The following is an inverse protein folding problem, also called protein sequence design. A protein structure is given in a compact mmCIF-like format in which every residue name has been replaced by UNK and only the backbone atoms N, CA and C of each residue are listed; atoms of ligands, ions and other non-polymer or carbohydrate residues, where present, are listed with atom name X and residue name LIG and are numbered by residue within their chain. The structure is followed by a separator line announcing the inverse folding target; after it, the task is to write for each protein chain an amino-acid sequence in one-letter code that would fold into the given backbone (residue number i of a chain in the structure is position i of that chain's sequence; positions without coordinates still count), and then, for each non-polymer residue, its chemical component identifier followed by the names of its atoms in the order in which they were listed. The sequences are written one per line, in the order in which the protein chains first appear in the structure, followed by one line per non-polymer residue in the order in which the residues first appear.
data_IF_393606884304
#
_entry.id   IF_393606884304
#
_cell.length_a   1.000
_cell.length_b   1.000
_cell.length_c   1.000
_cell.angle_alpha   90.00
_cell.angle_beta   90.00
_cell.angle_gamma   90.00
#
_symmetry.space_group_name_H-M   'P 1'
#
loop_
_entity.id
_entity.type
_entity.pdbx_description
1 polymer ?
#
# COMPACT_ATOMS: atom_id res chain seq x y z
N UNK A 1 11.74 -17.45 -2.36
CA UNK A 1 10.64 -16.91 -1.15
C UNK A 1 9.33 -16.51 -1.68
N UNK A 2 8.52 -16.86 -1.52
CA UNK A 2 7.55 -17.13 -1.57
C UNK A 2 6.19 -16.29 -1.13
N UNK A 3 5.69 -15.03 -1.79
CA UNK A 3 4.73 -13.82 -1.12
C UNK A 3 3.46 -13.73 -1.70
N UNK A 4 2.27 -14.36 -0.71
CA UNK A 4 1.06 -14.31 -0.91
C UNK A 4 0.39 -12.78 -1.17
N UNK A 5 -0.28 -12.61 -2.05
CA UNK A 5 -0.65 -11.70 -2.35
C UNK A 5 -2.31 -11.71 -2.39
N UNK A 6 -2.72 -10.73 -1.03
CA UNK A 6 -3.41 -10.59 -1.02
C UNK A 6 -4.60 -9.53 -1.69
N UNK A 7 -5.43 -9.92 -2.80
CA UNK A 7 -5.75 -8.80 -3.54
C UNK A 7 -7.24 -8.70 -3.00
N UNK A 8 -6.93 -7.07 -2.96
CA UNK A 8 -8.16 -6.25 -2.49
C UNK A 8 -8.99 -5.72 -3.25
N UNK A 9 -8.68 -5.45 -4.92
CA UNK A 9 -9.78 -5.05 -5.80
C UNK A 9 -9.33 -5.48 -7.38
N UNK A 10 -9.77 -5.45 -7.85
CA UNK A 10 -10.08 -5.85 -9.74
C UNK A 10 -9.90 -4.62 -10.18
N UNK A 11 -9.27 -4.34 -10.92
CA UNK A 11 -8.81 -3.00 -12.22
C UNK A 11 -9.92 -3.45 -13.34
N UNK A 12 -10.84 -2.49 -13.17
CA UNK A 12 -12.14 -2.44 -14.34
C UNK A 12 -11.98 -1.16 -14.69
N UNK A 13 -10.78 -0.38 -15.27
CA UNK A 13 -10.66 0.66 -16.43
C UNK A 13 -10.86 0.25 -17.37
N UNK A 14 -11.29 1.03 -18.60
CA UNK A 14 -11.58 0.43 -20.04
C UNK A 14 -9.61 0.78 -20.44
N UNK A 15 -9.38 0.30 -21.15
CA UNK A 15 -7.86 0.28 -21.46
C UNK A 15 -6.61 0.00 -20.65
N UNK A 16 -7.34 -0.24 -19.67
CA UNK A 16 -6.02 -0.68 -18.13
C UNK A 16 -5.44 -2.25 -18.65
N UNK A 17 -6.13 -2.90 -19.52
CA UNK A 17 -5.03 -4.36 -19.71
C UNK A 17 -4.01 -4.42 -20.08
N UNK A 18 -3.48 -3.43 -21.11
CA UNK A 18 -1.87 -3.75 -20.72
C UNK A 18 -0.95 -3.59 -19.74
N UNK A 19 -1.86 -2.74 -18.86
CA UNK A 19 -0.95 -2.85 -17.26
C UNK A 19 -1.27 -4.16 -16.00
N UNK A 20 -2.34 -5.03 -16.62
CA UNK A 20 -2.72 -6.15 -15.97
C UNK A 20 -3.53 -5.82 -14.87
N UNK A 21 -3.66 -7.02 -13.91
CA UNK A 21 -4.17 -6.94 -12.59
C UNK A 21 -3.46 -6.53 -11.60
N UNK A 22 -4.00 -6.12 -10.19
CA UNK A 22 -2.80 -5.62 -9.28
C UNK A 22 -1.42 -6.59 -8.68
N UNK A 23 -2.31 -7.57 -9.04
CA UNK A 23 -0.82 -8.54 -8.51
C UNK A 23 0.04 -9.11 -9.86
N UNK A 24 0.15 -9.02 -10.79
CA UNK A 24 0.98 -8.29 -11.92
C UNK A 24 1.79 -7.27 -11.70
N UNK A 25 1.10 -5.83 -11.30
CA UNK A 25 1.56 -5.00 -11.18
C UNK A 25 2.76 -5.34 -10.04
N UNK A 26 2.38 -5.41 -8.92
CA UNK A 26 2.97 -5.80 -7.88
C UNK A 26 4.76 -7.14 -7.77
N UNK A 27 3.94 -8.00 -8.87
CA UNK A 27 5.17 -8.99 -8.90
C UNK A 27 6.20 -8.21 -10.13
N UNK A 28 5.56 -7.72 -10.95
CA UNK A 28 6.95 -7.19 -11.92
C UNK A 28 7.56 -5.80 -11.40
N UNK A 29 7.30 -5.19 -10.27
CA UNK A 29 8.26 -4.06 -9.56
C UNK A 29 8.89 -4.98 -8.71
N UNK A 30 8.27 -5.92 -8.29
CA UNK A 30 9.03 -6.95 -7.06
C UNK A 30 10.64 -8.23 -7.76
N UNK A 31 10.03 -8.58 -8.90
CA UNK A 31 11.09 -9.40 -10.17
C UNK A 31 12.21 -8.35 -10.62
N UNK A 32 11.64 -6.56 -10.74
CA UNK A 32 12.87 -5.82 -11.16
C UNK A 32 14.31 -5.60 -9.89
N UNK A 33 13.80 -6.08 -8.81
CA UNK A 33 14.57 -6.08 -7.20
C UNK A 33 15.46 -7.51 -7.19
N UNK A 34 14.16 -8.74 -7.34
CA UNK A 34 14.46 -9.76 -7.21
C UNK A 34 13.56 -10.48 -8.24
N UNK A 35 14.63 -11.80 -9.70
CA UNK A 35 13.85 -12.11 -9.93
C UNK A 35 13.30 -13.58 -9.53
N UNK A 36 13.91 -13.57 -8.53
CA UNK A 36 13.78 -15.36 -8.12
C UNK A 36 12.48 -15.56 -6.83
N UNK A 37 11.90 -14.32 -6.95
CA UNK A 37 10.59 -14.50 -5.86
C UNK A 37 9.84 -15.07 -6.69
N UNK A 38 8.77 -15.93 -5.62
CA UNK A 38 7.53 -16.72 -6.26
C UNK A 38 6.25 -16.02 -5.76
N UNK A 39 5.36 -15.78 -6.60
CA UNK A 39 3.92 -14.81 -6.10
C UNK A 39 2.58 -16.00 -6.17
N UNK A 40 2.08 -15.72 -5.05
CA UNK A 40 0.54 -16.72 -5.38
C UNK A 40 -0.44 -15.29 -5.14
N UNK A 41 -1.72 -15.33 -5.94
CA UNK A 41 -2.81 -14.70 -5.36
C UNK A 41 -4.09 -15.22 -4.62
N UNK A 42 -4.29 -14.38 -3.70
CA UNK A 42 -5.43 -14.57 -2.95
C UNK A 42 -6.77 -13.51 -3.44
N UNK A 43 -7.83 -13.91 -3.84
CA UNK A 43 -8.80 -12.93 -3.86
C UNK A 43 -9.79 -12.85 -2.82
N UNK A 44 -9.12 -11.57 -1.78
CA UNK A 44 -9.82 -11.99 -0.23
C UNK A 44 -11.21 -11.11 -0.36
N UNK A 45 -11.54 -10.28 -1.23
CA UNK A 45 -12.65 -10.11 -1.33
C UNK A 45 -13.87 -11.04 -2.11
N UNK A 46 -13.45 -12.45 -2.18
CA UNK A 46 -14.25 -13.28 -2.49
C UNK A 46 -13.80 -14.58 -1.81
N UNK A 47 -13.38 -14.03 -0.46
CA UNK A 47 -13.33 -14.93 0.68
C UNK A 47 -12.13 -16.80 0.18
N UNK A 48 -11.55 -15.98 -0.64
CA UNK A 48 -9.94 -16.90 -1.12
C UNK A 48 -8.81 -16.55 -0.10
N UNK A 49 -8.42 -17.34 0.67
CA UNK A 49 -7.43 -17.24 1.36
C UNK A 49 -7.22 -18.39 1.82
N UNK A 50 -5.15 -18.16 2.18
CA UNK A 50 -4.54 -19.46 2.13
C UNK A 50 -4.98 -20.19 3.11
N UNK A 51 -4.94 -21.74 3.25
CA UNK A 51 -5.68 -22.76 3.97
C UNK A 51 -4.41 -23.06 5.21
N UNK A 52 -3.48 -22.79 5.07
CA UNK A 52 -2.20 -22.36 6.03
C UNK A 52 -1.69 -21.46 5.78
N UNK A 53 -1.33 -20.46 7.10
CA UNK A 53 -0.66 -19.00 6.75
C UNK A 53 0.70 -19.69 6.34
N UNK A 54 1.66 -20.34 6.33
CA UNK A 54 2.86 -21.23 6.00
C UNK A 54 2.97 -21.44 4.62
N UNK A 55 1.72 -21.18 3.63
CA UNK A 55 1.87 -21.45 2.73
C UNK A 55 2.49 -20.04 1.93
N UNK A 56 2.74 -19.31 2.10
CA UNK A 56 4.08 -18.35 1.76
C UNK A 56 5.13 -17.79 3.00
N UNK A 57 6.22 -17.51 2.34
CA UNK A 57 6.58 -16.86 3.43
C UNK A 57 6.40 -15.39 4.01
N UNK A 58 5.73 -14.77 3.19
CA UNK A 58 4.92 -13.56 3.50
C UNK A 58 3.94 -13.13 2.51
N UNK A 59 3.31 -11.93 3.23
CA UNK A 59 2.18 -11.79 2.62
C UNK A 59 1.96 -10.77 2.15
N UNK A 60 1.47 -9.57 1.32
CA UNK A 60 1.47 -8.85 1.03
C UNK A 60 -0.52 -8.24 0.34
N UNK A 61 -0.93 -7.44 1.23
CA UNK A 61 -2.27 -6.61 0.67
C UNK A 61 -2.20 -5.84 0.11
N UNK A 62 -3.23 -5.60 -1.08
CA UNK A 62 -3.29 -4.42 -2.26
C UNK A 62 -3.77 -3.27 -2.27
N UNK A 63 -3.66 -2.36 -2.63
CA UNK A 63 -4.76 -1.29 -2.87
C UNK A 63 -5.80 -2.03 -2.82
N UNK A 64 -7.08 -1.10 -2.47
CA UNK A 64 -8.61 -0.94 -3.10
C UNK A 64 -9.15 -0.03 -3.24
N UNK A 65 -10.36 0.24 -4.25
CA UNK A 65 -11.36 1.70 -3.82
C UNK A 65 -12.86 1.17 -2.71
N UNK A 66 -12.26 0.29 -1.93
CA UNK A 66 -12.69 0.59 -0.62
C UNK A 66 -12.63 0.91 0.48
N UNK A 67 -13.41 1.44 1.46
CA UNK A 67 -12.61 2.27 2.61
C UNK A 67 -12.69 1.08 3.57
N UNK A 68 -11.19 0.55 4.40
CA UNK A 68 -11.02 -0.41 5.30
C UNK A 68 -12.15 -0.15 6.40
N UNK A 69 -13.04 0.52 7.14
CA UNK A 69 -13.88 0.90 7.85
C UNK A 69 -15.05 0.29 7.18
N UNK A 70 -15.76 -0.03 6.24
CA UNK A 70 -16.53 -0.28 5.70
C UNK A 70 -17.58 -1.75 6.39
N UNK A 71 -18.63 -1.70 6.62
CA UNK A 71 -18.96 -2.57 7.31
C UNK A 71 -19.92 -3.71 6.31
N UNK A 72 -18.86 -4.32 5.98
CA UNK A 72 -18.82 -5.33 4.65
C UNK A 72 -18.40 -6.66 4.78
N UNK A 73 -18.62 -7.76 4.83
CA UNK A 73 -18.32 -9.19 5.15
C UNK A 73 -16.32 -9.37 5.19
N UNK A 74 -16.42 -9.22 3.86
CA UNK A 74 -14.68 -9.63 3.22
C UNK A 74 -13.83 -8.68 4.33
N UNK A 75 -13.80 -7.37 4.68
CA UNK A 75 -13.00 -6.66 4.76
C UNK A 75 -13.49 -6.88 6.89
N UNK A 76 -14.25 -7.41 7.52
CA UNK A 76 -14.41 -8.52 8.38
C UNK A 76 -13.11 -9.41 8.19
N UNK A 77 -13.52 -10.19 7.68
CA UNK A 77 -12.54 -11.69 7.31
C UNK A 77 -11.25 -11.08 7.08
N UNK A 78 -10.96 -9.98 6.37
CA UNK A 78 -9.06 -10.02 6.33
C UNK A 78 -8.81 -9.31 7.60
N UNK A 79 -9.59 -8.34 8.42
CA UNK A 79 -8.86 -7.75 9.61
C UNK A 79 -9.06 -9.26 10.59
N UNK A 80 -9.37 -10.02 10.60
CA UNK A 80 -9.39 -11.18 11.09
C UNK A 80 -7.91 -12.06 10.93
N UNK A 81 -8.10 -11.52 9.57
CA UNK A 81 -6.46 -12.69 8.62
C UNK A 81 -5.40 -11.88 9.54
N UNK A 82 -5.56 -11.06 9.49
CA UNK A 82 -4.27 -9.75 9.38
C UNK A 82 -3.85 -9.56 10.91
N UNK A 83 -4.69 -10.06 11.94
CA UNK A 83 -4.68 -10.47 13.27
C UNK A 83 -4.20 -11.49 13.83
N UNK A 84 -4.58 -12.64 13.18
CA UNK A 84 -4.03 -13.84 12.95
C UNK A 84 -2.61 -14.24 12.39
N UNK A 85 -2.38 -13.01 11.23
CA UNK A 85 -0.86 -12.91 10.76
C UNK A 85 -0.13 -12.22 12.08
N UNK A 86 -0.54 -11.04 12.35
CA UNK A 86 0.11 -10.41 14.26
C UNK A 86 1.01 -11.11 14.83
N UNK A 87 -0.37 -12.08 15.60
CA UNK A 87 -0.14 -12.86 15.94
C UNK A 87 0.85 -14.06 15.96
N UNK A 88 1.19 -14.51 15.04
CA UNK A 88 2.07 -15.42 14.39
C UNK A 88 3.42 -14.85 14.38
N UNK A 89 3.58 -13.30 14.22
CA UNK A 89 4.01 -12.88 13.71
C UNK A 89 5.24 -13.21 12.53
N UNK A 90 3.82 -13.37 11.39
CA UNK A 90 4.06 -13.94 9.79
C UNK A 90 4.47 -12.51 9.21
N UNK A 91 5.37 -11.93 8.30
CA UNK A 91 5.39 -11.23 7.27
C UNK A 91 4.93 -10.66 6.89
N UNK A 92 4.15 -9.24 6.89
CA UNK A 92 2.89 -8.70 5.86
C UNK A 92 3.46 -7.08 5.77
N UNK A 93 3.54 -6.84 4.73
CA UNK A 93 3.65 -5.76 3.96
C UNK A 93 1.85 -4.93 3.55
N UNK A 94 1.61 -4.15 3.72
CA UNK A 94 0.16 -2.94 3.03
C UNK A 94 0.79 -2.17 2.43
N UNK A 95 -0.55 -2.17 1.44
CA UNK A 95 -0.03 -0.51 0.54
C UNK A 95 -1.21 0.11 0.19
N UNK A 96 -1.49 1.38 0.03
CA UNK A 96 -2.64 2.21 0.26
C UNK A 96 -4.09 1.60 1.29
N UNK A 97 -4.49 0.43 0.72
CA UNK A 97 -5.53 0.29 1.60
C UNK A 97 -5.16 -1.11 2.58
N UNK A 98 -4.59 -1.54 2.02
CA UNK A 98 -3.05 -2.75 2.88
C UNK A 98 -2.96 -1.91 3.99
N UNK A 99 -2.37 -0.34 3.85
CA UNK A 99 -1.93 0.03 4.89
C UNK A 99 -2.89 0.79 6.20
N UNK A 100 -3.82 1.20 5.09
CA UNK A 100 -5.10 1.60 6.33
C UNK A 100 -5.93 -0.05 6.66
N UNK A 101 -5.87 -1.37 6.51
CA UNK A 101 -6.90 -1.62 6.48
C UNK A 101 -6.11 -2.63 7.92
N UNK A 102 -5.01 -2.56 7.95
CA UNK A 102 -3.90 -2.91 9.08
C UNK A 102 -3.99 -2.46 9.78
N UNK A 103 -4.07 -0.72 9.99
CA UNK A 103 -3.91 0.01 10.69
C UNK A 103 -5.36 -0.50 11.83
N UNK A 104 -6.39 -0.08 10.88
CA UNK A 104 -7.88 -0.29 11.68
C UNK A 104 -8.01 -1.84 11.91
N UNK A 105 -7.40 -2.83 11.77
CA UNK A 105 -7.28 -4.18 12.32
C UNK A 105 -6.52 -4.46 13.72
N UNK A 106 -5.52 -3.28 14.00
CA UNK A 106 -4.65 -3.67 14.94
C UNK A 106 -4.68 -2.19 16.07
N UNK A 107 -5.73 -1.51 15.70
CA UNK A 107 -6.22 -0.89 16.75
C UNK A 107 -6.14 0.73 16.24
N UNK A 108 -5.84 1.34 15.48
CA UNK A 108 -5.50 2.24 14.62
C UNK A 108 -6.85 2.98 14.12
N UNK A 109 -6.96 4.05 13.52
CA UNK A 109 -7.84 4.48 13.28
C UNK A 109 -7.57 5.26 11.44
N UNK A 110 -8.70 4.87 10.70
CA UNK A 110 -8.41 5.03 9.63
C UNK A 110 -10.06 6.10 9.80
N UNK A 111 -9.89 7.34 8.68
CA UNK A 111 -11.16 8.24 8.17
C UNK A 111 -10.74 8.93 7.15
N UNK A 112 -11.72 9.37 6.62
CA UNK A 112 -11.43 10.49 5.05
C UNK A 112 -10.83 11.67 5.71
N UNK A 113 -9.76 11.96 5.07
CA UNK A 113 -8.45 13.09 4.90
C UNK A 113 -9.62 14.43 4.83
N UNK A 114 -9.12 15.24 6.28
CA UNK A 114 -9.98 16.33 5.90
C UNK A 114 -9.44 17.11 4.92
N UNK A 115 -8.09 17.15 4.13
CA UNK A 115 -7.84 17.61 2.60
C UNK A 115 -8.37 17.49 1.87
N UNK A 116 -9.24 16.36 1.85
CA UNK A 116 -10.23 14.94 0.78
C UNK A 116 -9.25 14.65 0.09
N UNK A 117 -9.20 14.18 -1.16
CA UNK A 117 -8.52 13.72 -1.96
C UNK A 117 -6.92 13.81 -2.20
N UNK A 118 -5.74 13.21 -1.80
CA UNK A 118 -4.41 13.33 -2.31
C UNK A 118 -3.92 12.36 -3.60
N UNK A 119 -3.93 12.64 -4.49
CA UNK A 119 -3.60 12.21 -5.84
C UNK A 119 -2.41 12.94 -6.27
N UNK A 120 -1.41 11.86 -6.88
CA UNK A 120 -0.38 12.71 -8.00
C UNK A 120 0.92 11.92 -7.24
N UNK A 121 2.42 12.73 -7.74
CA UNK A 121 3.46 12.31 -7.22
C UNK A 121 4.27 13.53 -5.80
N UNK A 122 4.07 13.03 -5.03
CA UNK A 122 4.19 13.72 -3.92
C UNK A 122 5.32 13.04 -2.93
N UNK A 123 6.25 13.81 -2.36
CA UNK A 123 6.99 13.38 -1.02
C UNK A 123 6.98 12.62 0.32
N UNK A 124 7.25 12.25 0.69
CA UNK A 124 7.33 11.14 2.24
C UNK A 124 8.78 11.49 2.37
N UNK A 125 9.14 12.31 3.97
CA UNK A 125 10.06 11.85 4.68
C UNK A 125 10.42 11.60 5.41
N UNK A 126 11.46 10.13 5.18
CA UNK A 126 11.79 9.03 6.35
C UNK A 126 12.70 10.13 7.71
N UNK A 127 12.05 9.48 8.45
CA UNK A 127 12.25 9.74 10.15
C UNK A 127 13.62 9.02 10.69
N UNK A 128 13.88 9.53 11.87
CA UNK A 128 15.20 8.90 12.54
C UNK A 128 14.71 8.02 13.17
N UNK A 129 13.33 6.84 13.48
CA UNK A 129 13.28 5.63 13.59
C UNK A 129 13.34 4.75 11.99
N UNK A 130 13.59 5.51 10.84
CA UNK A 130 13.46 4.57 9.72
C UNK A 130 15.08 4.21 9.02
N UNK A 131 16.25 4.24 9.90
CA UNK A 131 17.92 4.09 9.73
C UNK A 131 17.83 3.28 8.85
N UNK A 132 17.28 2.06 9.14
CA UNK A 132 17.44 1.32 8.54
C UNK A 132 16.85 0.76 6.99
N UNK A 133 16.05 1.80 6.62
CA UNK A 133 16.01 2.47 5.20
C UNK A 133 16.46 3.59 4.50
N UNK A 134 17.05 4.57 5.18
CA UNK A 134 17.85 5.30 4.54
C UNK A 134 18.49 6.71 6.09
N UNK A 135 18.64 7.39 5.52
CA UNK A 135 19.14 7.94 6.99
C UNK A 135 17.60 9.97 7.40
N UNK A 136 17.79 10.07 7.92
CA UNK A 136 16.62 10.54 8.65
C UNK A 136 16.66 11.95 7.35
N UNK A 137 15.70 12.43 7.40
CA UNK A 137 14.82 13.51 6.15
C UNK A 137 14.97 13.03 4.78
N UNK A 138 15.86 11.81 4.73
CA UNK A 138 15.71 11.29 2.89
C UNK A 138 13.84 11.28 2.57
N UNK A 139 13.99 11.79 1.12
CA UNK A 139 13.20 11.59 0.64
C UNK A 139 12.46 10.61 -0.62
N UNK A 140 11.49 9.95 -0.24
CA UNK A 140 10.89 9.22 -0.89
C UNK A 140 9.76 9.60 -2.03
N UNK A 141 9.30 9.78 -3.67
CA UNK A 141 8.43 10.23 -4.21
C UNK A 141 7.77 9.35 -5.13
N UNK A 142 6.72 9.08 -3.82
CA UNK A 142 5.76 8.14 -4.32
C UNK A 142 4.15 8.50 -5.29
N UNK A 143 3.63 7.66 -5.91
CA UNK A 143 2.41 7.71 -6.38
C UNK A 143 1.40 7.45 -5.30
N UNK A 144 0.36 8.62 -5.33
CA UNK A 144 -0.79 8.55 -4.60
C UNK A 144 -2.17 8.84 -4.78
N UNK A 145 -2.85 8.36 -4.32
CA UNK A 145 -3.95 7.85 -4.67
C UNK A 145 -5.08 7.48 -4.01
N UNK A 146 -5.50 8.47 -3.04
CA UNK A 146 -6.05 7.98 -2.16
C UNK A 146 -7.62 9.14 -0.84
N UNK A 147 -8.11 9.12 0.01
CA UNK A 147 -9.04 10.10 -0.03
C UNK A 147 -9.20 9.58 1.68
N UNK A 148 -9.03 8.26 2.23
CA UNK A 148 -9.12 7.98 3.41
C UNK A 148 -7.56 7.50 3.93
N UNK A 149 -7.04 8.52 4.98
CA UNK A 149 -5.52 8.09 5.83
C UNK A 149 -5.97 7.66 7.17
N UNK A 150 -4.91 7.10 7.35
CA UNK A 150 -4.70 6.66 8.83
C UNK A 150 -4.52 7.71 9.82
N UNK A 151 -5.32 8.29 10.64
CA UNK A 151 -5.51 9.50 11.31
C UNK A 151 -4.45 9.05 12.97
N UNK A 152 -4.65 7.74 13.43
CA UNK A 152 -4.08 7.48 14.73
C UNK A 152 -3.35 5.99 14.19
N UNK A 153 -2.78 5.79 14.50
CA UNK A 153 -1.27 4.43 14.73
C UNK A 153 -1.87 3.51 15.55
N UNK A 154 -1.66 2.56 15.12
CA UNK A 154 -1.62 0.90 16.23
C UNK A 154 -0.99 1.13 17.31
N UNK A 155 -0.98 0.98 18.82
CA UNK A 155 -0.45 0.98 19.96
C UNK A 155 0.82 1.00 19.86
N UNK A 156 1.16 -0.26 19.02
CA UNK A 156 2.57 -0.95 18.59
C UNK A 156 3.08 -0.59 17.48
N UNK A 157 3.16 0.21 17.20
CA UNK A 157 3.44 1.09 15.73
C UNK A 157 4.90 2.09 15.95
N UNK A 158 5.75 2.18 14.68
CA UNK A 158 6.47 3.01 14.85
C UNK A 158 6.35 3.35 13.26
N UNK A 159 6.86 4.89 13.89
CA UNK A 159 6.06 5.80 12.70
C UNK A 159 7.86 6.09 11.85
N UNK A 160 7.80 5.58 10.50
CA UNK A 160 8.81 5.85 9.79
C UNK A 160 9.18 6.95 8.86
N UNK A 161 8.05 7.12 7.84
CA UNK A 161 7.92 8.68 7.24
C UNK A 161 6.71 9.24 7.21
N UNK A 162 6.38 10.45 6.89
CA UNK A 162 5.75 10.97 6.63
C UNK A 162 5.85 12.61 5.89
N UNK A 163 5.06 13.07 5.85
CA UNK A 163 4.52 14.50 4.96
C UNK A 163 3.44 15.48 5.75
N UNK A 164 3.22 16.38 5.88
CA UNK A 164 2.22 17.28 5.95
C UNK A 164 0.93 17.02 5.31
N UNK A 165 0.36 16.29 4.13
CA UNK A 165 -0.19 16.03 3.45
C UNK A 165 -0.73 14.45 3.86
N UNK A 166 0.50 13.50 4.23
CA UNK A 166 0.24 12.27 4.68
C UNK A 166 0.78 12.13 5.99
N UNK A 167 0.17 12.36 6.99
CA UNK A 167 1.41 12.09 8.40
C UNK A 167 1.92 11.13 8.72
N UNK A 168 1.09 10.33 8.32
CA UNK A 168 1.35 8.78 8.64
C UNK A 168 2.13 7.69 7.54
N UNK A 169 2.88 8.34 6.72
CA UNK A 169 3.11 7.66 5.17
C UNK A 169 3.15 6.09 5.23
N UNK A 170 4.52 5.85 6.44
CA UNK A 170 4.83 4.46 6.19
C UNK A 170 4.97 4.36 8.02
N UNK A 171 4.95 3.27 8.19
CA UNK A 171 4.77 2.51 9.52
C UNK A 171 5.28 1.12 9.95
N UNK A 172 6.17 1.05 10.67
CA UNK A 172 6.31 -0.40 11.06
C UNK A 172 5.63 -1.03 12.70
N UNK A 173 5.01 -2.29 12.35
CA UNK A 173 4.91 -2.95 13.61
C UNK A 173 5.63 -4.05 14.08
N UNK A 174 6.44 -3.58 14.98
CA UNK A 174 7.93 -4.57 15.24
C UNK A 174 8.77 -4.60 13.65
N UNK A 175 9.14 -6.01 13.90
CA UNK A 175 9.79 -6.30 12.92
C UNK A 175 9.35 -7.47 11.95
N UNK A 176 7.77 -7.49 11.94
CA UNK A 176 7.06 -8.35 11.23
C UNK A 176 6.40 -7.59 9.75
N UNK A 177 5.53 -6.45 10.07
CA UNK A 177 4.52 -5.66 9.13
C UNK A 177 5.75 -3.99 9.13
N UNK A 178 4.78 -4.12 7.50
CA UNK A 178 5.75 -2.69 7.01
C UNK A 178 4.25 -2.23 6.04
N UNK A 179 4.54 -1.17 6.37
CA UNK A 179 3.28 -0.03 5.71
C UNK A 179 3.33 0.71 5.04
N UNK A 180 2.93 1.79 4.25
CA UNK A 180 3.23 2.49 2.71
C UNK A 180 1.81 3.00 2.53
N UNK A 181 1.41 4.21 2.85
CA UNK A 181 0.32 4.47 2.03
C UNK A 181 0.23 4.94 0.75
N UNK A 182 1.69 5.33 -0.01
CA UNK A 182 2.14 5.71 -1.23
C UNK A 182 2.44 4.18 -1.87
N UNK A 183 2.37 4.30 -3.63
CA UNK A 183 2.24 3.13 -4.32
C UNK A 183 3.49 3.29 -5.00
N UNK A 184 3.67 1.90 -4.81
CA UNK A 184 5.15 1.20 -5.73
C UNK A 184 4.99 0.58 -7.12
N UNK A 185 3.54 0.31 -7.01
CA UNK A 185 2.78 -0.86 -8.01
C UNK A 185 2.48 0.07 -9.28
N UNK A 186 2.57 1.47 -9.30
CA UNK A 186 1.44 2.17 -10.40
C UNK A 186 2.12 2.67 -10.91
N UNK A 187 2.37 1.99 -12.74
CA UNK A 187 2.98 2.82 -13.35
C UNK A 187 2.09 4.64 -13.81
N UNK A 188 3.01 5.25 -13.66
CA UNK A 188 2.24 6.67 -14.19
C UNK A 188 1.46 6.96 -15.42
N UNK A 189 1.88 5.99 -16.48
CA UNK A 189 0.96 6.20 -17.25
C UNK A 189 -1.33 5.62 -16.51
N UNK A 190 -0.58 4.02 -15.50
CA UNK A 190 -2.06 3.83 -14.96
C UNK A 190 -2.10 4.44 -13.99
N UNK A 191 -1.86 5.56 -13.28
CA UNK A 191 -1.80 6.41 -12.37
C UNK A 191 -3.01 7.44 -13.58
N UNK A 192 -2.59 8.20 -14.07
CA UNK A 192 -3.47 9.23 -14.91
C UNK A 192 -4.56 8.18 -14.73
N UNK A 193 -4.78 7.31 -16.16
CA UNK A 193 -6.00 7.00 -15.88
C UNK A 193 -6.86 6.69 -14.94
N UNK A 194 -6.17 6.49 -13.71
CA UNK A 194 -6.98 6.55 -12.12
C UNK A 194 -7.41 7.68 -11.62
N UNK A 195 -6.28 8.29 -12.20
CA UNK A 195 -7.38 9.84 -11.56
C UNK A 195 -8.14 10.57 -12.55
N UNK A 196 -8.28 10.18 -14.18
CA UNK A 196 -9.06 10.58 -14.96
C UNK A 196 -10.24 9.73 -14.93
N UNK A 197 -10.04 8.82 -14.05
CA UNK A 197 -11.47 8.06 -14.17
C UNK A 197 -12.41 8.60 -12.54
N UNK A 198 -11.41 8.80 -12.11
CA UNK A 198 -11.59 9.55 -10.66
C UNK A 198 -12.20 11.29 -10.32
N UNK A 199 -12.05 11.65 -11.68
CA UNK A 199 -12.12 13.01 -11.95
C UNK A 199 -13.23 13.82 -10.93
N UNK A 200 -14.29 13.55 -11.37
CA UNK A 200 -15.38 14.00 -10.20
C UNK A 200 -14.76 14.12 -9.04
N UNK A 201 -14.19 12.73 -8.18
CA UNK A 201 -14.37 13.08 -7.08
C UNK A 201 -13.16 13.53 -6.23
N UNK A 202 -11.91 13.55 -7.12
CA UNK A 202 -10.68 14.25 -7.22
C UNK A 202 -11.27 15.79 -7.47
N UNK A 203 -12.37 15.95 -7.89
CA UNK A 203 -12.39 17.53 -8.35
C UNK A 203 -11.24 17.86 -9.54
N UNK A 204 -11.30 19.21 -10.33
CA UNK A 204 -10.55 19.48 -10.83
C UNK A 204 -9.20 20.38 -11.00
N UNK A 205 -9.43 21.28 -9.53
CA UNK A 205 -7.83 21.59 -9.28
C UNK A 205 -7.32 20.17 -9.05
N UNK A 206 -7.73 19.58 -8.21
CA UNK A 206 -6.75 18.68 -7.50
C UNK A 206 -6.05 17.43 -9.18
N UNK A 207 -7.09 17.11 -9.68
CA UNK A 207 -7.01 16.36 -10.94
C UNK A 207 -5.90 17.18 -11.65
N UNK A 208 -5.71 18.59 -11.77
CA UNK A 208 -5.31 18.97 -12.84
C UNK A 208 -3.67 19.11 -12.28
N UNK A 209 -3.92 19.27 -10.99
CA UNK A 209 -2.38 19.25 -10.11
C UNK A 209 -1.88 17.91 -10.06
N UNK A 210 -2.55 16.79 -10.01
CA UNK A 210 -2.09 15.65 -9.83
C UNK A 210 -1.80 14.74 -11.42
N UNK A 211 -2.36 14.94 -12.20
CA UNK A 211 -1.81 14.53 -13.52
C UNK A 211 -0.23 15.56 -13.91
N UNK A 212 -0.34 16.98 -13.51
CA UNK A 212 0.94 17.67 -13.51
C UNK A 212 2.34 17.00 -12.92
N UNK A 213 1.90 16.48 -11.85
CA UNK A 213 2.55 15.96 -10.55
C UNK A 213 3.55 14.51 -11.23
N UNK A 214 2.86 14.09 -12.42
CA UNK A 214 3.18 12.82 -12.90
C UNK A 214 4.62 13.46 -13.71
N UNK A 215 4.89 14.32 -13.87
CA UNK A 215 6.34 14.48 -14.96
C UNK A 215 7.54 14.10 -13.59
N UNK A 216 7.35 14.23 -12.31
CA UNK A 216 8.22 14.06 -11.18
C UNK A 216 8.90 12.95 -11.36
N UNK A 217 10.35 12.70 -11.22
CA UNK A 217 10.48 11.40 -10.77
C UNK A 217 10.00 10.32 -9.64
N UNK A 218 9.74 9.37 -10.17
CA UNK A 218 9.49 8.44 -8.73
C UNK A 218 10.54 7.67 -7.77
N UNK A 219 10.43 6.93 -6.59
CA UNK A 219 11.44 6.51 -6.39
C UNK A 219 10.80 4.94 -5.70
N UNK A 220 9.98 4.05 -6.35
CA UNK A 220 8.87 3.15 -6.16
C UNK A 220 10.29 1.93 -6.78
N UNK A 221 11.60 1.51 -6.92
CA UNK A 221 12.27 0.79 -6.57
C UNK A 221 13.11 0.55 -5.34
N UNK A 222 13.53 1.64 -5.13
CA UNK A 222 13.86 2.00 -4.01
C UNK A 222 13.14 1.66 -2.42
N UNK A 223 12.04 1.91 -2.72
CA UNK A 223 11.26 1.46 -1.76
C UNK A 223 10.81 -0.12 -1.80
N UNK A 224 10.70 -0.87 -3.02
CA UNK A 224 10.31 -1.76 -3.49
C UNK A 224 11.34 -2.77 -2.68
N UNK A 225 12.97 -2.29 -2.87
CA UNK A 225 14.05 -2.80 -2.16
C UNK A 225 14.29 -3.02 -0.99
N UNK A 226 13.28 -1.80 -0.09
CA UNK A 226 13.51 -1.36 1.03
C UNK A 226 12.45 -2.64 1.62
N UNK A 227 11.26 -2.65 0.94
CA UNK A 227 10.25 -3.88 1.54
C UNK A 227 10.65 -4.96 1.81
N UNK A 228 11.31 -5.24 0.44
CA UNK A 228 12.19 -6.99 0.42
C UNK A 228 13.52 -6.97 1.30
N UNK A 229 14.30 -6.42 2.03
CA UNK A 229 14.68 -6.21 2.93
C UNK A 229 14.68 -6.39 3.92
N UNK A 230 13.02 -5.52 4.58
CA UNK A 230 12.34 -6.18 5.26
C UNK A 230 11.76 -7.33 5.62
N UNK A 231 11.59 -7.75 3.96
CA UNK A 231 10.74 -9.34 4.08
C UNK A 231 11.66 -10.35 4.20
N UNK A 232 13.15 -10.31 3.98
CA UNK A 232 14.03 -11.38 3.64
C UNK A 232 14.50 -11.24 5.65
N UNK A 233 14.84 -10.25 6.48
CA UNK A 233 15.12 -10.34 7.71
C UNK A 233 14.44 -11.09 8.53
#
# INVERSE_FOLDING_TARGET
MKIGILNSDTVQIDGAKEFGQYPEMFSKIFWSVDPNLEFETYEVQFNNYPLDINECDAYLITGSKASSYEDVKWIHDLKKFIQRLDQDKKKLVGICFGHQIIAEALGGVVRKSPNGWHAGVDSISLNKNANEYGEDGKKYNMVFSHQDEVQKLPRNATLIAGSPTCPNGMFLIKNHIFCTQGHIELDKKFARMIYDFRKKQIGDSKHQHACKTLAKPTDEHEVAKSILGFLKK
#
